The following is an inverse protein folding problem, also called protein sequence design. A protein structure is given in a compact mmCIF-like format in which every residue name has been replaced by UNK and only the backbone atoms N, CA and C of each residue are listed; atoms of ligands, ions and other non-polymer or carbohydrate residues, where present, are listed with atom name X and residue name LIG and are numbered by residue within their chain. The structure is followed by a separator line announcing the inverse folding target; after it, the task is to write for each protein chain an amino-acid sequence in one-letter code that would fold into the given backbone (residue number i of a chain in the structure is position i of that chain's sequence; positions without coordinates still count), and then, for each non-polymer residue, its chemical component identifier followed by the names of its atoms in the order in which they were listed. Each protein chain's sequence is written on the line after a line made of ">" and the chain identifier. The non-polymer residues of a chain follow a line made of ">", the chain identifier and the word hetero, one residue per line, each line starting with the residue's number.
data_IF_905082142198
#
_entry.id   IF_905082142198
#
_cell.length_a   1.000
_cell.length_b   1.000
_cell.length_c   1.000
_cell.angle_alpha   90.00
_cell.angle_beta   90.00
_cell.angle_gamma   90.00
#
_symmetry.space_group_name_H-M   'P 1'
#
loop_
_entity.id
_entity.type
_entity.pdbx_description
1 polymer ?
#
# COMPACT_ATOMS: atom_id res chain seq x y z
N UNK A 1 -24.63 -85.90 -42.61
CA UNK A 1 -23.52 -85.11 -42.01
C UNK A 1 -24.08 -84.09 -41.55
N UNK A 2 -24.34 -83.57 -40.18
CA UNK A 2 -24.39 -82.31 -39.38
C UNK A 2 -26.00 -82.47 -39.07
N UNK A 3 -26.36 -82.43 -37.55
CA UNK A 3 -27.24 -81.84 -36.70
C UNK A 3 -26.68 -80.17 -36.23
N UNK A 4 -27.32 -79.20 -35.36
CA UNK A 4 -28.96 -78.86 -35.34
C UNK A 4 -29.13 -77.28 -34.85
N UNK A 5 -29.99 -76.61 -35.47
CA UNK A 5 -30.26 -75.31 -33.89
C UNK A 5 -31.41 -75.53 -33.90
N UNK A 6 -31.50 -75.26 -32.50
CA UNK A 6 -32.81 -75.12 -31.99
C UNK A 6 -32.73 -73.82 -31.07
N UNK A 7 -33.83 -72.85 -31.13
CA UNK A 7 -33.86 -71.73 -30.00
C UNK A 7 -35.80 -71.50 -30.17
N UNK A 8 -36.22 -72.57 -28.77
CA UNK A 8 -37.41 -71.52 -27.79
C UNK A 8 -37.44 -70.50 -27.12
N UNK A 9 -38.41 -69.65 -27.14
CA UNK A 9 -38.99 -68.87 -26.72
C UNK A 9 -38.84 -69.15 -24.95
N UNK A 10 -38.70 -67.93 -24.32
CA UNK A 10 -39.45 -67.30 -23.52
C UNK A 10 -39.23 -68.05 -22.01
N UNK A 11 -39.03 -66.91 -20.84
CA UNK A 11 -39.55 -66.92 -19.60
C UNK A 11 -39.26 -65.68 -18.40
N UNK A 12 -40.04 -64.93 -17.73
CA UNK A 12 -39.10 -63.74 -17.36
C UNK A 12 -39.31 -63.80 -15.48
N UNK A 13 -38.36 -62.88 -14.79
CA UNK A 13 -38.35 -63.02 -13.75
C UNK A 13 -37.57 -61.57 -13.21
N UNK A 14 -37.54 -60.41 -12.68
CA UNK A 14 -38.06 -60.51 -11.03
C UNK A 14 -37.14 -59.70 -10.50
N UNK A 15 -36.87 -58.76 -10.47
CA UNK A 15 -35.46 -57.87 -9.11
C UNK A 15 -35.80 -56.50 -9.05
N UNK A 16 -36.66 -56.28 -7.88
CA UNK A 16 -36.66 -55.20 -7.83
C UNK A 16 -35.39 -54.24 -6.54
N UNK A 17 -35.37 -53.37 -6.16
CA UNK A 17 -34.38 -52.66 -4.81
C UNK A 17 -33.25 -52.20 -5.15
N UNK A 18 -33.03 -51.39 -5.29
CA UNK A 18 -31.60 -50.45 -4.34
C UNK A 18 -31.75 -49.52 -3.61
N UNK A 19 -31.11 -49.40 -2.46
CA UNK A 19 -31.99 -48.62 -1.37
C UNK A 19 -31.26 -47.27 -1.31
N UNK A 20 -32.11 -46.27 -1.13
CA UNK A 20 -31.69 -45.20 -0.51
C UNK A 20 -31.08 -44.90 1.13
N UNK A 21 -29.62 -44.45 0.63
CA UNK A 21 -29.00 -44.04 2.04
C UNK A 21 -29.75 -43.11 2.26
N UNK A 22 -30.32 -43.47 3.90
CA UNK A 22 -30.58 -42.55 4.93
C UNK A 22 -29.37 -41.59 5.40
N UNK A 23 -29.88 -39.89 5.46
CA UNK A 23 -29.22 -39.35 6.19
C UNK A 23 -29.84 -39.60 7.36
N UNK A 24 -28.61 -39.79 8.28
CA UNK A 24 -28.80 -40.00 10.02
C UNK A 24 -28.48 -38.42 10.47
N UNK A 25 -29.68 -37.92 11.11
CA UNK A 25 -29.61 -36.34 12.05
C UNK A 25 -28.92 -37.14 13.46
N UNK A 26 -27.34 -36.66 13.66
CA UNK A 26 -26.85 -36.46 14.77
C UNK A 26 -27.38 -35.07 15.38
N UNK A 27 -28.54 -35.11 16.10
CA UNK A 27 -28.59 -34.10 17.29
C UNK A 27 -27.57 -34.25 18.45
N UNK A 28 -26.85 -33.43 18.24
CA UNK A 28 -25.88 -33.57 19.77
C UNK A 28 -25.34 -32.37 20.31
N UNK A 29 -26.80 -31.95 21.32
CA UNK A 29 -26.28 -30.52 22.09
C UNK A 29 -25.26 -31.12 22.84
N UNK A 30 -24.01 -30.09 22.73
CA UNK A 30 -23.08 -30.09 23.91
C UNK A 30 -23.63 -28.64 24.35
N UNK A 31 -24.28 -28.96 25.61
CA UNK A 31 -23.47 -27.51 26.46
C UNK A 31 -22.54 -26.96 27.25
N UNK A 32 -21.99 -26.31 26.94
CA UNK A 32 -20.61 -25.85 27.30
C UNK A 32 -20.81 -24.79 28.64
N UNK A 33 -20.14 -25.86 29.73
CA UNK A 33 -19.88 -25.36 30.57
C UNK A 33 -19.23 -23.76 30.87
N UNK A 34 -20.04 -22.73 31.34
CA UNK A 34 -19.07 -21.69 31.79
C UNK A 34 -18.17 -22.16 33.01
N UNK A 35 -16.85 -22.18 32.66
CA UNK A 35 -15.85 -22.30 33.88
C UNK A 35 -15.04 -20.33 33.73
N UNK A 36 -15.34 -20.22 35.20
CA UNK A 36 -15.36 -18.55 35.75
C UNK A 36 -13.74 -19.15 35.64
N UNK A 37 -12.67 -17.87 35.10
CA UNK A 37 -11.56 -17.61 35.86
C UNK A 37 -11.17 -16.42 35.70
N UNK A 38 -10.59 -15.93 37.08
CA UNK A 38 -10.26 -14.73 37.38
C UNK A 38 -8.87 -14.74 37.59
N UNK A 39 -7.96 -13.77 36.07
CA UNK A 39 -7.42 -13.68 35.87
C UNK A 39 -6.78 -11.94 35.61
N UNK A 40 -6.22 -11.91 37.08
CA UNK A 40 -5.78 -10.07 37.14
C UNK A 40 -4.25 -10.20 36.34
N UNK A 41 -4.04 -9.35 35.40
CA UNK A 41 -3.19 -9.02 35.26
C UNK A 41 -2.92 -7.57 35.42
N UNK A 42 -1.71 -7.91 36.07
CA UNK A 42 -1.03 -6.81 37.01
C UNK A 42 -0.39 -5.75 35.47
N UNK A 43 -0.57 -4.53 36.11
CA UNK A 43 0.16 -3.16 35.45
C UNK A 43 1.40 -3.58 35.78
N UNK A 44 2.38 -3.92 34.13
CA UNK A 44 3.62 -3.70 34.42
C UNK A 44 3.67 -2.50 33.04
N UNK A 45 4.36 -1.24 33.13
CA UNK A 45 4.98 -0.34 32.43
C UNK A 45 6.46 -0.95 31.92
N UNK A 46 6.75 -0.60 31.20
CA UNK A 46 8.10 -0.94 30.40
C UNK A 46 8.75 0.29 30.19
N UNK A 47 9.74 0.99 31.40
CA UNK A 47 10.52 1.55 31.67
C UNK A 47 11.56 1.70 29.93
N UNK A 48 11.07 2.53 29.16
CA UNK A 48 12.40 2.51 28.15
C UNK A 48 13.20 3.87 28.52
N UNK A 49 14.21 3.47 28.49
CA UNK A 49 15.69 4.18 28.15
C UNK A 49 15.52 5.13 26.97
N UNK A 50 15.86 6.45 27.46
CA UNK A 50 15.95 7.81 26.52
C UNK A 50 17.22 7.03 25.25
N UNK A 51 17.35 7.35 24.26
CA UNK A 51 18.51 7.43 23.47
C UNK A 51 18.69 8.90 23.88
N UNK A 52 20.33 8.82 23.86
CA UNK A 52 21.27 10.14 23.46
C UNK A 52 21.55 10.23 21.83
N UNK A 53 21.52 11.46 21.64
CA UNK A 53 22.26 11.89 20.29
C UNK A 53 21.27 12.25 19.36
N UNK A 54 21.25 13.71 19.16
CA UNK A 54 21.27 14.48 18.36
C UNK A 54 22.24 15.00 17.25
N UNK A 55 22.48 15.01 15.99
CA UNK A 55 23.84 15.26 15.36
C UNK A 55 22.79 15.70 13.87
N UNK A 56 22.37 16.58 13.80
CA UNK A 56 21.60 17.59 12.56
C UNK A 56 22.98 18.17 12.13
N UNK A 57 22.80 17.36 11.10
CA UNK A 57 23.54 17.54 9.73
C UNK A 57 22.16 18.32 8.77
N UNK A 58 22.72 19.77 8.90
CA UNK A 58 21.81 20.67 7.77
C UNK A 58 22.15 20.72 6.45
N UNK A 59 21.17 20.05 5.60
CA UNK A 59 21.71 20.03 3.94
C UNK A 59 20.59 20.85 3.64
N UNK A 60 21.64 22.11 2.98
CA UNK A 60 21.18 23.21 1.77
C UNK A 60 20.21 22.34 0.47
N UNK A 61 19.46 22.90 0.44
CA UNK A 61 18.46 22.71 -0.94
C UNK A 61 18.81 23.77 -1.77
N UNK A 62 19.47 23.75 -2.82
CA UNK A 62 19.10 24.52 -3.71
C UNK A 62 18.10 23.99 -4.93
N UNK A 63 17.32 25.55 -5.30
CA UNK A 63 16.42 25.41 -6.49
C UNK A 63 17.10 26.08 -7.31
N UNK A 64 16.88 25.23 -8.67
CA UNK A 64 17.29 26.12 -9.97
C UNK A 64 16.03 25.87 -10.78
N UNK A 65 16.05 27.40 -11.17
CA UNK A 65 15.12 27.93 -12.45
C UNK A 65 14.10 27.13 -13.27
N UNK A 66 13.11 27.85 -14.34
CA UNK A 66 13.21 28.85 -14.89
C UNK A 66 11.68 29.19 -15.06
N UNK A 67 11.76 30.76 -15.63
CA UNK A 67 11.58 31.38 -17.34
C UNK A 67 9.47 31.17 -17.47
N UNK A 68 8.51 32.46 -17.32
CA UNK A 68 8.21 32.88 -18.18
C UNK A 68 7.96 34.09 -18.00
N UNK A 69 7.62 35.11 -19.02
CA UNK A 69 7.55 36.15 -19.86
C UNK A 69 7.44 37.27 -18.99
N UNK A 70 7.90 39.02 -19.29
CA UNK A 70 7.70 40.37 -18.60
C UNK A 70 6.18 40.57 -18.96
N UNK A 71 5.72 41.25 -17.33
CA UNK A 71 4.59 42.74 -17.99
C UNK A 71 5.06 43.52 -16.87
N UNK A 72 5.18 45.19 -17.61
CA UNK A 72 5.51 46.48 -17.34
C UNK A 72 5.13 46.84 -15.41
N UNK A 73 6.45 46.73 -14.86
CA UNK A 73 5.45 47.79 -13.28
C UNK A 73 6.87 48.20 -12.76
N UNK A 74 6.58 49.53 -11.77
CA UNK A 74 7.80 50.05 -11.49
C UNK A 74 8.79 49.64 -10.41
N UNK A 75 10.33 50.14 -10.60
CA UNK A 75 10.86 49.23 -9.76
C UNK A 75 10.56 49.84 -8.14
N UNK A 76 10.86 48.50 -7.50
CA UNK A 76 12.06 48.63 -6.38
C UNK A 76 13.71 48.66 -6.16
N UNK A 77 13.68 49.95 -5.73
CA UNK A 77 15.20 50.50 -5.41
C UNK A 77 16.10 49.11 -4.67
N UNK A 78 16.99 48.69 -4.93
CA UNK A 78 18.11 47.52 -4.17
C UNK A 78 18.12 48.61 -2.95
N UNK A 79 18.06 47.76 -1.74
CA UNK A 79 18.99 48.14 -0.86
C UNK A 79 20.11 47.40 -0.40
N UNK A 80 21.16 47.75 -0.88
CA UNK A 80 22.77 47.01 0.14
C UNK A 80 22.61 46.82 0.86
N UNK A 81 22.93 45.41 1.60
CA UNK A 81 23.44 44.47 2.38
C UNK A 81 24.60 45.45 3.05
N UNK A 82 25.14 46.21 3.69
CA UNK A 82 26.20 46.85 4.32
C UNK A 82 26.13 47.49 5.53
N UNK A 83 24.53 47.69 6.24
CA UNK A 83 24.14 48.67 7.64
C UNK A 83 24.05 47.60 8.84
N UNK A 84 24.51 46.59 8.66
CA UNK A 84 24.43 46.06 10.61
C UNK A 84 25.79 46.27 11.11
N UNK A 85 26.77 46.56 10.85
CA UNK A 85 28.49 46.28 11.86
C UNK A 85 28.86 47.76 12.18
N UNK A 86 27.46 49.27 12.09
CA UNK A 86 27.90 50.39 12.92
C UNK A 86 26.94 51.12 13.58
N UNK A 87 26.39 49.91 14.42
CA UNK A 87 25.37 51.00 16.11
C UNK A 87 25.88 50.55 17.14
N UNK A 88 27.31 50.58 17.20
CA UNK A 88 28.19 50.28 18.66
C UNK A 88 27.97 51.82 19.23
N UNK A 89 27.62 52.51 18.58
CA UNK A 89 27.99 54.50 19.27
C UNK A 89 26.47 54.99 19.89
N UNK A 90 25.72 53.99 20.85
CA UNK A 90 25.00 54.51 21.89
C UNK A 90 25.42 54.32 23.09
N UNK A 91 26.69 55.01 23.86
CA UNK A 91 26.99 55.03 25.25
C UNK A 91 26.14 55.81 26.28
N UNK A 92 24.51 55.05 25.92
CA UNK A 92 23.89 56.05 27.02
C UNK A 92 23.60 54.34 28.05
N UNK A 93 24.28 54.68 29.05
CA UNK A 93 24.80 53.82 30.13
C UNK A 93 23.87 53.35 30.90
N UNK A 94 22.69 52.38 30.83
CA UNK A 94 21.86 52.46 31.88
C UNK A 94 21.69 51.96 33.19
N UNK A 95 21.13 52.77 33.93
CA UNK A 95 21.18 52.77 35.42
C UNK A 95 20.91 51.25 35.70
N UNK A 96 21.79 50.61 35.49
CA UNK A 96 20.98 49.20 35.52
C UNK A 96 21.37 48.67 37.16
N UNK A 97 20.35 49.08 38.00
CA UNK A 97 19.94 48.09 39.16
C UNK A 97 19.96 46.78 39.19
N UNK A 98 20.94 45.96 39.54
CA UNK A 98 21.46 44.86 40.15
C UNK A 98 21.02 43.42 39.52
N UNK A 99 19.59 43.89 38.97
CA UNK A 99 18.45 42.65 38.45
C UNK A 99 17.92 42.75 37.27
N UNK A 100 18.38 44.25 36.44
CA UNK A 100 17.49 44.35 35.07
C UNK A 100 17.94 44.05 34.11
N UNK A 101 19.73 43.74 34.09
CA UNK A 101 20.04 42.58 32.56
C UNK A 101 19.61 41.73 32.94
N UNK A 102 19.70 40.40 33.93
CA UNK A 102 19.06 39.07 33.93
C UNK A 102 17.66 39.14 33.48
N UNK A 103 16.73 40.23 33.76
CA UNK A 103 15.50 40.33 33.37
C UNK A 103 15.54 40.31 31.97
N UNK A 104 16.13 40.98 31.40
CA UNK A 104 15.82 41.47 29.80
C UNK A 104 16.63 39.65 29.04
N UNK A 105 17.55 39.45 29.84
CA UNK A 105 18.25 37.87 29.12
C UNK A 105 17.04 37.06 29.09
N UNK A 106 16.24 36.80 30.45
CA UNK A 106 14.86 36.01 31.02
C UNK A 106 13.73 36.14 29.47
N UNK A 107 13.67 37.26 29.55
CA UNK A 107 12.47 37.77 28.78
C UNK A 107 12.88 37.89 27.13
N UNK A 108 14.49 37.79 26.64
CA UNK A 108 14.63 37.53 25.40
C UNK A 108 14.99 36.17 25.07
N UNK A 109 14.98 34.69 26.17
CA UNK A 109 14.98 33.55 25.90
C UNK A 109 13.63 32.83 26.34
N UNK A 110 12.42 33.44 26.53
CA UNK A 110 11.71 33.85 26.67
C UNK A 110 10.40 33.82 25.19
N UNK A 111 11.00 35.08 24.71
CA UNK A 111 10.01 35.20 23.56
C UNK A 111 11.20 34.51 22.00
N UNK A 112 12.10 34.00 22.27
CA UNK A 112 12.82 32.94 21.37
C UNK A 112 12.21 31.72 21.98
N UNK A 113 11.83 31.21 22.83
CA UNK A 113 10.52 29.89 22.65
C UNK A 113 9.67 30.12 22.29
N UNK A 114 9.11 31.15 22.67
CA UNK A 114 7.62 31.56 22.37
C UNK A 114 7.38 31.49 21.25
N UNK A 115 7.97 31.86 20.25
CA UNK A 115 8.53 31.85 18.64
C UNK A 115 9.13 30.93 18.22
N UNK A 116 9.53 29.76 18.88
CA UNK A 116 10.07 28.49 18.04
C UNK A 116 8.78 27.81 18.82
N UNK A 117 8.31 27.55 19.60
CA UNK A 117 6.91 27.12 19.79
C UNK A 117 5.63 27.65 19.04
N UNK A 118 5.45 28.77 18.89
CA UNK A 118 4.79 29.05 17.88
C UNK A 118 4.88 28.39 16.29
N UNK A 119 6.19 28.75 15.70
CA UNK A 119 6.45 27.77 14.58
C UNK A 119 6.31 26.16 14.56
N UNK A 120 6.49 25.87 16.07
CA UNK A 120 6.14 24.39 16.00
C UNK A 120 5.01 24.36 16.04
N UNK A 121 4.02 24.63 16.43
CA UNK A 121 2.53 24.65 16.89
C UNK A 121 2.15 25.41 14.93
N UNK A 122 2.77 26.15 14.00
CA UNK A 122 2.18 26.29 12.99
C UNK A 122 2.34 25.15 11.85
N UNK A 123 3.62 24.66 12.35
CA UNK A 123 4.15 23.57 11.80
C UNK A 123 3.55 22.35 11.83
N UNK A 124 2.67 22.15 13.02
CA UNK A 124 2.00 21.01 12.91
C UNK A 124 0.71 20.92 13.16
N UNK A 125 0.45 22.34 12.84
CA UNK A 125 -1.32 22.22 12.51
C UNK A 125 -0.86 22.13 10.63
N UNK A 126 -0.24 22.81 10.28
CA UNK A 126 -0.01 22.41 8.80
C UNK A 126 0.16 20.66 8.39
N UNK A 127 1.07 19.97 9.14
CA UNK A 127 1.04 18.96 9.44
C UNK A 127 -0.57 18.23 9.47
N UNK A 128 -1.15 18.55 10.04
CA UNK A 128 -2.49 18.17 10.52
C UNK A 128 -3.50 18.25 8.68
N UNK A 129 -3.40 19.31 8.81
CA UNK A 129 -4.09 19.82 7.56
C UNK A 129 -3.92 19.07 6.89
N UNK A 130 -2.68 18.55 6.40
CA UNK A 130 -2.24 17.88 5.26
C UNK A 130 -2.72 16.56 5.33
N UNK A 131 -2.44 16.02 6.54
CA UNK A 131 -3.58 14.48 6.69
C UNK A 131 -4.45 14.39 7.06
N UNK A 132 -5.80 15.52 7.19
CA UNK A 132 -7.20 15.36 6.81
C UNK A 132 -7.14 15.60 5.47
N UNK A 133 -6.56 16.44 4.56
CA UNK A 133 -6.72 16.57 3.30
C UNK A 133 -6.49 15.22 2.36
N UNK A 134 -5.45 14.44 3.05
CA UNK A 134 -5.19 13.20 2.06
C UNK A 134 -6.51 12.65 2.77
N UNK A 135 -6.78 12.17 3.75
CA UNK A 135 -7.93 11.23 4.45
C UNK A 135 -9.28 11.35 3.38
N UNK A 136 -9.44 13.00 3.19
CA UNK A 136 -10.40 13.06 2.14
C UNK A 136 -10.50 12.39 0.65
N UNK A 137 -9.40 12.64 0.16
CA UNK A 137 -8.58 12.02 -1.08
C UNK A 137 -8.82 10.54 -0.97
N UNK A 138 -8.42 9.75 0.58
CA UNK A 138 -9.02 8.21 -0.13
C UNK A 138 -10.55 8.00 0.28
N UNK A 139 -11.26 8.92 0.78
CA UNK A 139 -12.50 8.80 0.77
C UNK A 139 -13.54 8.90 -0.71
N UNK A 140 -12.96 9.29 -1.51
CA UNK A 140 -12.95 9.69 -3.06
C UNK A 140 -12.62 8.45 -3.56
N UNK A 141 -13.08 7.46 -3.88
CA UNK A 141 -13.14 6.30 -4.83
C UNK A 141 -13.02 6.43 -5.84
N UNK A 142 -13.62 7.32 -6.51
CA UNK A 142 -13.59 7.66 -7.57
C UNK A 142 -12.32 8.75 -8.61
N UNK A 143 -11.69 7.85 -9.49
CA UNK A 143 -10.47 8.91 -10.20
C UNK A 143 -11.13 9.66 -11.42
N UNK A 144 -11.20 10.89 -11.69
CA UNK A 144 -12.14 11.36 -12.60
C UNK A 144 -10.57 11.75 -13.60
N UNK A 145 -10.91 11.55 -14.94
CA UNK A 145 -10.39 11.40 -15.88
C UNK A 145 -10.41 12.79 -16.72
N UNK A 146 -9.65 13.55 -17.36
CA UNK A 146 -9.81 14.80 -18.12
C UNK A 146 -11.00 14.14 -19.50
N UNK A 147 -11.93 15.07 -19.70
CA UNK A 147 -13.01 14.78 -20.68
C UNK A 147 -14.11 14.32 -20.09
N UNK A 148 -14.09 13.74 -18.76
CA UNK A 148 -15.39 12.95 -18.15
C UNK A 148 -16.40 14.29 -17.49
N UNK A 149 -17.60 13.77 -18.52
CA UNK A 149 -18.79 14.89 -17.88
C UNK A 149 -19.14 14.58 -16.25
N UNK A 150 -19.50 15.49 -15.45
CA UNK A 150 -20.17 15.26 -13.73
C UNK A 150 -21.11 15.81 -13.81
N UNK A 151 -21.71 15.01 -13.32
CA UNK A 151 -23.71 15.80 -13.23
C UNK A 151 -23.53 15.94 -11.02
N UNK A 152 -24.35 17.33 -10.48
CA UNK A 152 -24.20 16.92 -9.32
C UNK A 152 -24.31 15.66 -8.51
N UNK A 153 -24.82 15.27 -9.02
CA UNK A 153 -25.41 13.82 -8.14
C UNK A 153 -24.14 12.57 -8.48
N UNK A 154 -22.97 12.72 -9.26
CA UNK A 154 -21.82 11.84 -8.92
C UNK A 154 -21.22 12.40 -7.83
N UNK A 155 -21.27 13.63 -7.27
CA UNK A 155 -20.23 13.46 -5.88
C UNK A 155 -20.61 13.23 -4.34
N UNK A 156 -22.31 12.26 -4.98
CA UNK A 156 -23.25 11.78 -3.71
C UNK A 156 -22.70 10.82 -3.16
N UNK A 157 -22.97 10.60 -1.66
CA UNK A 157 -22.28 9.49 -1.23
C UNK A 157 -22.22 8.32 -1.81
N UNK A 158 -24.01 8.24 -2.88
CA UNK A 158 -24.38 6.60 -2.99
C UNK A 158 -23.86 6.13 -4.03
N UNK A 159 -23.25 7.22 -4.83
CA UNK A 159 -22.48 7.05 -6.49
C UNK A 159 -20.86 6.72 -5.96
N UNK A 160 -20.34 7.33 -5.09
CA UNK A 160 -19.51 7.02 -4.72
C UNK A 160 -18.41 5.71 -4.16
N UNK A 161 -20.23 5.40 -3.34
CA UNK A 161 -20.43 3.84 -2.52
C UNK A 161 -20.19 2.50 -3.61
N UNK A 162 -21.02 3.10 -5.21
CA UNK A 162 -21.04 2.38 -6.66
C UNK A 162 -19.33 2.12 -7.34
N UNK A 163 -19.05 3.16 -6.95
CA UNK A 163 -17.97 3.49 -8.21
C UNK A 163 -16.56 2.14 -6.89
N UNK A 164 -17.03 2.53 -5.13
CA UNK A 164 -15.99 1.42 -4.40
C UNK A 164 -15.98 0.32 -4.80
N UNK A 165 -16.91 -0.38 -5.38
CA UNK A 165 -16.38 -1.71 -5.87
C UNK A 165 -15.33 -2.35 -6.73
N UNK A 166 -14.56 -3.17 -6.01
CA UNK A 166 -13.13 -3.75 -6.28
C UNK A 166 -13.22 -3.92 -7.75
N UNK A 167 -12.34 -3.64 -8.30
CA UNK A 167 -12.09 -3.45 -9.68
C UNK A 167 -11.69 -5.04 -9.90
N UNK A 168 -12.53 -5.72 -10.51
CA UNK A 168 -12.34 -7.28 -11.19
C UNK A 168 -11.54 -7.00 -12.54
N UNK A 169 -10.39 -8.06 -12.77
CA UNK A 169 -10.29 -8.07 -13.96
C UNK A 169 -11.08 -8.65 -15.00
N UNK A 170 -11.62 -7.46 -16.13
CA UNK A 170 -12.51 -7.41 -16.75
C UNK A 170 -12.14 -8.94 -17.74
N UNK A 171 -11.32 -9.43 -18.16
CA UNK A 171 -10.92 -9.74 -19.08
C UNK A 171 -9.90 -10.61 -19.24
N UNK A 172 -9.39 -11.75 -19.73
CA UNK A 172 -8.43 -12.48 -19.63
C UNK A 172 -7.19 -12.08 -20.42
N UNK A 173 -6.27 -11.98 -19.18
CA UNK A 173 -4.79 -10.98 -19.97
C UNK A 173 -3.79 -11.91 -20.76
N UNK A 174 -4.51 -13.84 -20.70
CA UNK A 174 -3.47 -14.49 -21.62
C UNK A 174 -3.70 -13.90 -23.01
N UNK A 175 -5.11 -14.31 -23.21
CA UNK A 175 -5.98 -14.02 -24.81
C UNK A 175 -5.84 -13.01 -25.13
N UNK A 176 -6.12 -11.61 -24.27
CA UNK A 176 -5.76 -10.57 -24.41
C UNK A 176 -4.32 -9.74 -25.14
N UNK A 177 -3.37 -10.88 -24.67
CA UNK A 177 -1.80 -10.58 -25.34
C UNK A 177 -1.35 -11.94 -26.21
N UNK A 178 -2.38 -12.46 -26.50
CA UNK A 178 -2.43 -13.61 -27.45
C UNK A 178 -1.30 -14.91 -27.36
N UNK A 179 -0.68 -15.34 -26.04
CA UNK A 179 0.64 -15.71 -25.85
C UNK A 179 0.34 -17.02 -25.02
N UNK A 180 0.89 -18.28 -25.79
CA UNK A 180 1.12 -19.19 -24.66
C UNK A 180 1.60 -19.26 -23.04
N UNK A 181 1.39 -19.61 -22.20
CA UNK A 181 2.21 -19.52 -20.84
C UNK A 181 2.64 -20.87 -20.86
N UNK A 182 2.58 -21.76 -21.23
CA UNK A 182 3.55 -23.16 -21.22
C UNK A 182 4.97 -23.10 -21.89
N UNK A 183 4.99 -22.10 -22.90
CA UNK A 183 6.60 -21.74 -23.23
C UNK A 183 7.06 -20.62 -22.31
N UNK A 184 6.19 -20.17 -21.65
CA UNK A 184 6.92 -18.83 -20.75
C UNK A 184 7.43 -19.18 -19.63
N UNK A 185 7.79 -20.20 -19.53
CA UNK A 185 7.88 -21.17 -17.72
C UNK A 185 9.43 -20.93 -17.29
N UNK A 186 10.16 -19.99 -18.13
CA UNK A 186 11.35 -19.20 -17.81
C UNK A 186 11.14 -17.75 -17.07
N UNK A 187 10.44 -17.01 -17.20
CA UNK A 187 9.49 -15.64 -17.14
C UNK A 187 9.12 -15.64 -15.44
N UNK A 188 10.04 -15.38 -14.80
CA UNK A 188 10.16 -15.30 -13.09
C UNK A 188 8.90 -14.83 -12.95
N UNK A 189 8.46 -13.61 -13.36
CA UNK A 189 7.65 -12.18 -13.69
C UNK A 189 6.06 -12.95 -13.94
N UNK A 190 6.14 -13.28 -15.44
CA UNK A 190 4.94 -13.93 -15.29
C UNK A 190 4.24 -14.79 -14.85
N UNK A 191 5.32 -15.98 -13.72
CA UNK A 191 4.97 -17.24 -13.05
C UNK A 191 4.09 -16.30 -11.94
N UNK A 192 4.92 -15.24 -11.07
CA UNK A 192 4.72 -14.51 -9.97
C UNK A 192 3.16 -13.71 -10.22
N UNK A 193 2.92 -13.50 -11.25
CA UNK A 193 1.52 -12.78 -11.59
C UNK A 193 0.30 -13.71 -11.42
N UNK A 194 0.52 -15.04 -11.68
CA UNK A 194 -0.30 -15.89 -11.22
C UNK A 194 -0.46 -16.68 -9.97
N UNK A 195 0.98 -16.34 -8.91
CA UNK A 195 0.56 -17.09 -7.18
C UNK A 195 0.47 -16.41 -6.60
N UNK A 196 0.04 -16.58 -5.58
CA UNK A 196 0.17 -15.88 -4.23
C UNK A 196 1.79 -15.82 -3.67
N UNK A 197 1.40 -14.94 -2.42
CA UNK A 197 3.08 -15.00 -1.98
C UNK A 197 3.69 -16.14 -1.13
N UNK A 198 2.41 -17.06 -1.06
CA UNK A 198 3.33 -18.28 -0.50
C UNK A 198 3.52 -19.57 -2.21
N UNK A 199 3.38 -18.89 -2.97
CA UNK A 199 3.69 -19.64 -4.42
C UNK A 199 2.52 -20.50 -4.70
N UNK A 200 1.36 -20.36 -3.93
CA UNK A 200 -0.05 -21.04 -4.28
C UNK A 200 -0.58 -20.59 -5.66
N UNK A 201 -0.65 -21.50 -6.53
CA UNK A 201 -1.66 -21.35 -8.05
C UNK A 201 -2.96 -20.70 -7.51
N UNK A 202 -3.08 -19.18 -7.85
CA UNK A 202 -4.43 -18.61 -7.68
C UNK A 202 -5.40 -18.91 -8.68
N UNK A 203 -6.51 -18.81 -7.63
CA UNK A 203 -8.11 -19.58 -8.59
C UNK A 203 -8.45 -18.52 -9.96
N UNK A 204 -8.62 -19.24 -11.01
CA UNK A 204 -9.40 -18.24 -12.13
C UNK A 204 -9.82 -17.11 -11.95
N UNK A 205 -11.09 -17.52 -10.87
CA UNK A 205 -11.90 -16.11 -10.76
C UNK A 205 -11.19 -14.66 -9.49
N UNK A 206 -10.23 -15.30 -9.21
CA UNK A 206 -9.05 -13.70 -8.75
C UNK A 206 -8.42 -13.44 -9.75
N UNK A 207 -7.44 -14.12 -10.97
CA UNK A 207 -7.06 -13.84 -11.57
C UNK A 207 -7.84 -13.04 -12.88
N UNK A 208 -9.02 -13.71 -13.40
CA UNK A 208 -10.19 -12.98 -14.33
C UNK A 208 -9.50 -13.69 -15.73
N UNK A 209 -8.81 -14.94 -15.17
CA UNK A 209 -8.38 -16.04 -16.36
C UNK A 209 -9.93 -17.06 -16.63
N UNK A 210 -9.97 -17.05 -18.09
CA UNK A 210 -10.68 -18.27 -18.59
C UNK A 210 -10.11 -19.94 -17.98
N UNK A 211 -11.48 -20.55 -17.66
CA UNK A 211 -10.99 -22.22 -16.99
C UNK A 211 -9.73 -23.05 -18.12
N UNK A 212 -9.63 -22.93 -19.73
CA UNK A 212 -8.95 -23.08 -20.37
C UNK A 212 -7.22 -22.14 -20.16
N UNK A 213 -7.51 -21.03 -20.42
CA UNK A 213 -6.07 -20.66 -19.96
C UNK A 213 -5.69 -20.99 -18.59
N UNK A 214 -6.58 -21.05 -17.42
CA UNK A 214 -5.76 -21.36 -15.94
C UNK A 214 -5.88 -22.55 -16.11
N UNK A 215 -5.67 -23.35 -16.61
CA UNK A 215 -5.41 -24.83 -16.90
C UNK A 215 -3.90 -24.67 -17.75
N UNK A 216 -3.47 -23.89 -18.66
CA UNK A 216 -2.59 -23.43 -19.04
C UNK A 216 -1.55 -23.14 -18.14
N UNK A 217 -1.33 -21.76 -17.06
CA UNK A 217 -0.67 -21.27 -16.79
C UNK A 217 -0.60 -22.26 -15.58
N UNK A 218 -1.32 -23.25 -14.63
CA UNK A 218 -1.45 -23.86 -13.77
C UNK A 218 0.02 -24.92 -14.21
N UNK A 219 -0.42 -25.43 -15.61
CA UNK A 219 0.71 -26.44 -16.21
C UNK A 219 2.00 -25.33 -16.58
N UNK A 220 1.99 -24.45 -16.83
CA UNK A 220 3.53 -23.17 -16.61
C UNK A 220 4.54 -23.21 -15.55
N UNK A 221 3.24 -22.98 -14.34
CA UNK A 221 3.85 -22.89 -12.87
C UNK A 221 4.35 -24.56 -12.52
N UNK A 222 3.46 -25.50 -12.59
CA UNK A 222 4.21 -26.57 -12.15
C UNK A 222 5.20 -27.15 -12.73
N UNK A 223 5.24 -27.07 -14.26
CA UNK A 223 6.31 -27.20 -14.92
C UNK A 223 7.81 -26.33 -14.68
N UNK A 224 7.60 -25.26 -14.10
CA UNK A 224 8.80 -24.15 -13.37
C UNK A 224 9.42 -24.87 -12.21
N UNK A 225 8.51 -25.40 -11.05
CA UNK A 225 8.85 -25.77 -10.04
C UNK A 225 9.32 -27.21 -10.02
N UNK A 226 8.78 -27.93 -11.00
CA UNK A 226 9.50 -29.59 -11.29
C UNK A 226 10.89 -29.55 -11.76
N UNK A 227 11.02 -28.47 -12.51
CA UNK A 227 12.61 -28.04 -13.41
C UNK A 227 13.32 -27.52 -12.19
N UNK A 228 12.72 -27.03 -11.21
CA UNK A 228 14.02 -26.45 -10.14
C UNK A 228 14.29 -25.22 -10.32
N UNK A 229 13.23 -24.85 -11.46
CA UNK A 229 13.69 -22.98 -11.68
C UNK A 229 13.15 -22.08 -10.74
N UNK A 230 11.62 -22.67 -10.15
CA UNK A 230 10.82 -21.63 -9.21
C UNK A 230 10.81 -22.23 -7.78
N UNK A 231 11.08 -21.39 -6.84
CA UNK A 231 10.90 -22.06 -5.68
C UNK A 231 9.19 -22.44 -5.46
N UNK A 232 9.09 -23.49 -4.22
CA UNK A 232 7.74 -24.45 -3.96
C UNK A 232 7.20 -23.17 -3.20
N UNK A 233 7.55 -22.61 -2.23
CA UNK A 233 7.42 -22.11 -0.72
C UNK A 233 6.59 -20.75 -1.31
N UNK A 234 7.96 -20.20 -1.45
CA UNK A 234 7.98 -18.48 -1.62
C UNK A 234 8.70 -17.79 -2.88
N UNK A 235 7.92 -16.01 -2.91
CA UNK A 235 8.28 -15.62 -4.13
C UNK A 235 9.82 -16.03 -4.72
N UNK A 236 10.03 -15.80 -5.71
CA UNK A 236 11.82 -16.02 -6.41
C UNK A 236 12.53 -15.27 -5.93
N UNK A 237 13.20 -15.14 -5.54
CA UNK A 237 14.35 -13.76 -4.81
C UNK A 237 14.37 -12.79 -5.71
N UNK A 238 14.81 -12.81 -7.30
CA UNK A 238 14.87 -11.81 -7.64
C UNK A 238 13.24 -10.47 -7.91
N UNK A 239 12.34 -11.06 -7.38
CA UNK A 239 11.25 -10.61 -7.69
C UNK A 239 11.21 -10.01 -6.45
N UNK A 240 11.18 -10.18 -4.94
CA UNK A 240 11.55 -10.27 -3.67
C UNK A 240 12.13 -8.85 -3.99
N UNK A 241 13.55 -9.14 -4.40
CA UNK A 241 14.52 -7.88 -3.82
C UNK A 241 14.34 -6.58 -5.24
N UNK A 242 13.71 -6.82 -6.17
CA UNK A 242 13.57 -5.36 -6.98
C UNK A 242 12.06 -4.95 -5.82
N UNK A 243 11.95 -5.26 -4.93
CA UNK A 243 9.78 -5.03 -4.30
C UNK A 243 10.72 -3.97 -3.00
N UNK A 244 11.85 -4.47 -2.48
CA UNK A 244 12.05 -4.26 -1.06
C UNK A 244 13.68 -3.73 -1.56
N UNK A 245 14.52 -3.66 -2.20
CA UNK A 245 15.66 -3.39 -2.65
C UNK A 245 15.52 -3.26 -4.13
N UNK A 246 15.00 -1.62 -4.97
CA UNK A 246 15.21 -1.34 -6.37
C UNK A 246 16.49 -1.04 -6.42
N UNK A 247 17.13 -1.66 -7.53
CA UNK A 247 17.91 -1.47 -8.74
C UNK A 247 18.62 0.14 -8.20
N UNK A 248 19.52 0.03 -7.62
CA UNK A 248 20.37 1.53 -7.61
C UNK A 248 20.30 2.26 -8.77
N UNK A 249 20.80 1.03 -10.11
CA UNK A 249 20.83 1.55 -11.25
C UNK A 249 19.60 2.36 -11.97
N UNK A 250 18.50 1.97 -11.45
CA UNK A 250 16.70 2.69 -11.86
C UNK A 250 16.92 3.68 -10.60
N UNK A 251 17.65 4.34 -9.62
CA UNK A 251 17.38 5.27 -9.08
C UNK A 251 17.39 7.15 -10.09
N UNK A 252 15.97 7.03 -9.89
CA UNK A 252 15.75 8.96 -11.51
C UNK A 252 17.00 9.55 -10.31
N UNK A 253 17.89 9.65 -11.17
CA UNK A 253 19.14 11.02 -10.89
C UNK A 253 20.19 10.48 -11.27
N UNK A 254 20.56 9.14 -11.51
CA UNK A 254 22.11 8.85 -11.97
C UNK A 254 22.12 9.20 -13.39
N UNK A 255 21.80 10.45 -14.25
CA UNK A 255 22.80 11.07 -15.21
C UNK A 255 24.64 10.75 -14.71
N UNK A 256 24.76 9.67 -16.11
CA UNK A 256 26.05 9.22 -16.34
C UNK A 256 27.04 10.26 -17.17
N UNK A 257 27.87 10.49 -16.64
CA UNK A 257 29.30 11.48 -17.45
C UNK A 257 29.83 10.53 -18.78
#
# INVERSE_FOLDING_TARGET
>A
MLQPTLKLSGIPTGGSFRPRHGRNLLSSNITRILVNVPTAIAKMLPRFTAPRGLASSIRQFSTSASSLAPREGPAPTRRSTTATLLNLNNSQKPDTRRGDAAQRIVQSTRARQDASSANIYALTEANKQRRTAEEYMKDMPRHWVPGDVYSPHDLSGAEMEKTRKRNRRRGDVIDALGIRPQDHYKNFSMINEFVNSTNQIMHGRVNGLRAVNQRRVAKMVRRAIGMGLYPSTHQHPEMFNRKWFPDQRQAPGRWGN
#
